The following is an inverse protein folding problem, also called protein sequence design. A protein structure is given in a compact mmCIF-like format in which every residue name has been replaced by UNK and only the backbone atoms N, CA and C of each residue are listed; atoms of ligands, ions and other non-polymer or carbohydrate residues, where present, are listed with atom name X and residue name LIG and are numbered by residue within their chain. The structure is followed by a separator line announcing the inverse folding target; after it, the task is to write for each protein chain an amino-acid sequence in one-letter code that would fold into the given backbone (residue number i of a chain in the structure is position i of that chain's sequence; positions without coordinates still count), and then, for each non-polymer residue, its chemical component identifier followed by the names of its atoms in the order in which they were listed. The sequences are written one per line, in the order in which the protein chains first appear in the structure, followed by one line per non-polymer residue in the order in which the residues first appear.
data_IF_831547342978
#
_entry.id   IF_831547342978
#
_cell.length_a   1.000
_cell.length_b   1.000
_cell.length_c   1.000
_cell.angle_alpha   90.00
_cell.angle_beta   90.00
_cell.angle_gamma   90.00
#
_symmetry.space_group_name_H-M   'P 1'
#
loop_
_entity.id
_entity.type
_entity.pdbx_description
1 polymer ?
#
# COMPACT_ATOMS: atom_id res chain seq x y z
N UNK A 1 -8.84 -15.67 19.45
CA UNK A 1 -7.74 -16.48 19.38
C UNK A 1 -7.92 -16.96 17.89
N UNK A 2 -8.76 -17.20 17.18
CA UNK A 2 -9.42 -17.93 16.42
C UNK A 2 -8.84 -17.66 15.08
N UNK A 3 -8.61 -16.00 14.82
CA UNK A 3 -8.59 -15.45 13.41
C UNK A 3 -7.37 -15.07 12.98
N UNK A 4 -6.25 -15.88 13.76
CA UNK A 4 -4.61 -15.80 13.26
C UNK A 4 -4.18 -16.64 12.32
N UNK A 5 -5.22 -17.73 12.85
CA UNK A 5 -4.47 -19.46 12.02
C UNK A 5 -5.18 -19.56 10.72
N UNK A 6 -6.27 -19.49 10.37
CA UNK A 6 -6.46 -18.55 9.20
C UNK A 6 -5.76 -17.99 8.11
N UNK A 7 -5.32 -17.11 8.58
CA UNK A 7 -4.70 -15.74 8.25
C UNK A 7 -2.96 -16.78 7.56
N UNK A 8 -2.62 -17.38 8.74
CA UNK A 8 -0.82 -18.36 8.25
C UNK A 8 -1.49 -19.39 7.62
N UNK A 9 -2.63 -20.12 7.32
CA UNK A 9 -2.64 -21.13 6.36
C UNK A 9 -2.88 -20.42 5.12
N UNK A 10 -3.65 -19.54 5.29
CA UNK A 10 -3.93 -18.67 3.25
C UNK A 10 -2.44 -18.44 3.17
N UNK A 11 -1.50 -17.35 3.56
CA UNK A 11 -0.53 -16.99 3.27
C UNK A 11 0.91 -18.41 3.28
N UNK A 12 0.56 -19.76 3.55
CA UNK A 12 1.50 -20.61 3.16
C UNK A 12 0.84 -21.03 2.14
N UNK A 13 -0.71 -21.10 1.80
CA UNK A 13 -0.46 -21.62 0.23
C UNK A 13 -0.74 -20.92 -0.80
N UNK A 14 -0.31 -19.51 -0.94
CA UNK A 14 -0.35 -18.31 -1.45
C UNK A 14 1.33 -18.78 -1.88
N UNK A 15 2.23 -18.58 -1.04
CA UNK A 15 3.51 -19.05 -0.98
C UNK A 15 3.70 -20.16 -1.65
N UNK A 16 3.12 -21.45 -1.35
CA UNK A 16 3.73 -22.59 -2.04
C UNK A 16 3.21 -22.57 -3.84
N UNK A 17 1.83 -22.00 -4.13
CA UNK A 17 1.47 -21.88 -5.35
C UNK A 17 2.38 -20.91 -5.98
N UNK A 18 2.68 -19.96 -5.49
CA UNK A 18 3.78 -19.37 -6.15
C UNK A 18 4.96 -19.90 -6.06
N UNK A 19 5.66 -19.93 -5.46
CA UNK A 19 6.67 -21.17 -5.51
C UNK A 19 6.29 -22.22 -6.76
N UNK A 20 5.60 -22.95 -6.83
CA UNK A 20 5.21 -23.74 -7.84
C UNK A 20 5.69 -23.35 -9.04
N UNK A 21 4.76 -22.07 -8.92
CA UNK A 21 4.74 -21.90 -10.45
C UNK A 21 6.32 -21.17 -10.66
N UNK A 22 7.04 -20.66 -10.30
CA UNK A 22 8.40 -20.13 -10.30
C UNK A 22 9.23 -21.26 -10.97
N UNK A 23 9.05 -22.84 -10.07
CA UNK A 23 9.74 -24.27 -10.46
C UNK A 23 9.06 -24.32 -11.55
N UNK A 24 8.29 -24.24 -12.24
CA UNK A 24 7.51 -24.40 -13.72
C UNK A 24 7.94 -23.56 -14.02
N UNK A 25 8.55 -22.15 -13.92
CA UNK A 25 9.02 -21.63 -15.67
C UNK A 25 10.35 -21.75 -15.47
N UNK A 26 11.04 -22.07 -14.21
CA UNK A 26 12.28 -22.68 -14.72
C UNK A 26 12.64 -23.93 -15.13
N UNK A 27 11.27 -25.02 -15.06
CA UNK A 27 11.44 -26.07 -15.59
C UNK A 27 11.25 -25.66 -17.18
N UNK A 28 10.11 -24.87 -17.31
CA UNK A 28 10.05 -24.80 -18.86
C UNK A 28 11.03 -23.81 -19.68
N UNK A 29 11.92 -22.95 -18.61
CA UNK A 29 13.17 -22.69 -19.64
C UNK A 29 14.17 -23.64 -19.39
N UNK A 30 14.30 -24.55 -18.94
CA UNK A 30 15.66 -25.08 -19.04
C UNK A 30 15.07 -26.45 -20.00
N UNK A 31 13.79 -26.86 -20.21
CA UNK A 31 13.54 -27.55 -21.32
C UNK A 31 13.72 -26.93 -22.60
N UNK A 32 13.10 -26.03 -22.95
CA UNK A 32 13.30 -24.80 -24.03
C UNK A 32 14.94 -24.47 -24.59
N UNK A 33 15.63 -24.84 -23.32
CA UNK A 33 17.56 -24.73 -23.65
C UNK A 33 17.87 -26.04 -23.86
N UNK A 34 17.29 -27.15 -24.21
CA UNK A 34 17.83 -28.83 -24.78
C UNK A 34 17.60 -28.36 -25.96
N UNK A 35 17.06 -28.19 -26.88
CA UNK A 35 16.48 -28.31 -28.29
C UNK A 35 17.73 -27.23 -29.04
N UNK A 36 18.40 -28.59 -29.51
CA UNK A 36 19.62 -27.88 -30.58
C UNK A 36 20.57 -26.43 -30.53
N UNK A 37 21.91 -26.90 -30.64
CA UNK A 37 23.03 -25.71 -30.59
C UNK A 37 23.01 -24.95 -31.87
N UNK A 38 22.29 -24.28 -31.86
CA UNK A 38 22.62 -23.09 -32.73
C UNK A 38 22.31 -21.45 -31.63
N UNK A 39 23.70 -21.08 -31.52
CA UNK A 39 23.91 -20.06 -30.60
C UNK A 39 23.23 -19.12 -31.47
N UNK A 40 22.14 -18.38 -30.79
CA UNK A 40 21.56 -17.14 -30.42
C UNK A 40 21.96 -16.82 -29.10
N UNK A 41 23.34 -15.79 -29.34
CA UNK A 41 23.17 -15.04 -28.05
C UNK A 41 22.16 -14.57 -27.34
N UNK A 42 21.12 -14.79 -26.58
CA UNK A 42 20.36 -14.59 -25.92
C UNK A 42 21.12 -13.46 -24.93
N UNK A 43 20.88 -11.53 -25.13
CA UNK A 43 21.52 -11.29 -24.11
C UNK A 43 21.08 -11.40 -23.19
N UNK A 44 22.20 -10.75 -22.17
CA UNK A 44 22.04 -11.45 -20.89
C UNK A 44 21.13 -10.34 -19.66
N UNK A 45 20.75 -9.26 -20.68
CA UNK A 45 19.36 -7.73 -20.76
C UNK A 45 18.08 -9.08 -21.01
N UNK A 46 17.74 -9.11 -22.04
CA UNK A 46 16.46 -9.92 -22.16
C UNK A 46 16.14 -11.21 -21.19
N UNK A 47 17.21 -11.96 -21.07
CA UNK A 47 16.79 -12.82 -19.70
C UNK A 47 16.36 -12.10 -18.58
N UNK A 48 16.92 -11.13 -18.25
CA UNK A 48 16.86 -10.33 -17.27
C UNK A 48 15.48 -9.63 -17.18
N UNK A 49 14.44 -8.96 -18.29
CA UNK A 49 13.30 -8.76 -18.52
C UNK A 49 12.84 -9.64 -18.56
N UNK A 50 12.45 -10.76 -19.23
CA UNK A 50 11.76 -12.05 -19.39
C UNK A 50 11.48 -12.19 -17.94
N UNK A 51 12.34 -12.68 -17.04
CA UNK A 51 12.42 -12.86 -15.30
C UNK A 51 11.34 -12.22 -14.67
N UNK A 52 11.92 -11.10 -15.18
CA UNK A 52 10.75 -9.62 -14.22
C UNK A 52 9.71 -9.44 -14.53
N UNK A 53 9.26 -9.44 -15.23
CA UNK A 53 7.77 -9.92 -16.37
C UNK A 53 7.16 -10.86 -15.81
N UNK A 54 7.82 -12.19 -15.73
CA UNK A 54 7.42 -13.27 -15.64
C UNK A 54 6.60 -13.24 -14.08
N UNK A 55 7.93 -12.53 -13.20
CA UNK A 55 7.37 -12.38 -11.40
C UNK A 55 6.95 -11.54 -11.22
N UNK A 56 6.63 -10.42 -12.09
CA UNK A 56 5.89 -9.49 -11.68
C UNK A 56 4.56 -9.70 -12.23
N UNK A 57 3.79 -10.75 -13.31
CA UNK A 57 3.35 -11.50 -13.73
C UNK A 57 2.39 -12.24 -12.44
N UNK A 58 3.12 -13.41 -11.89
CA UNK A 58 2.79 -13.85 -10.81
C UNK A 58 2.68 -13.40 -9.03
N UNK A 59 3.27 -11.88 -9.19
CA UNK A 59 3.03 -11.31 -8.00
C UNK A 59 1.94 -10.26 -8.21
N UNK A 60 1.12 -10.08 -9.24
CA UNK A 60 0.25 -8.81 -9.72
C UNK A 60 -0.91 -9.52 -8.64
N UNK A 61 -1.52 -8.67 -8.18
CA UNK A 61 -2.81 -8.79 -7.31
C UNK A 61 -3.72 -9.14 -8.64
N UNK A 62 -3.60 -8.90 -9.31
CA UNK A 62 -5.24 -8.99 -10.30
C UNK A 62 -4.89 -9.90 -11.13
N UNK A 63 -3.75 -10.91 -10.94
CA UNK A 63 -3.44 -11.96 -11.64
C UNK A 63 -4.88 -13.41 -11.48
N UNK A 64 -5.35 -13.85 -12.65
CA UNK A 64 -6.42 -14.54 -12.37
C UNK A 64 -7.54 -13.44 -12.19
N UNK A 65 -7.82 -12.66 -11.81
CA UNK A 65 -8.76 -11.67 -12.23
C UNK A 65 -9.91 -11.92 -13.48
N UNK A 66 -11.00 -11.38 -13.75
CA UNK A 66 -12.00 -11.55 -14.73
C UNK A 66 -11.08 -9.97 -15.25
N UNK A 67 -11.76 -9.47 -16.96
CA UNK A 67 -11.36 -8.50 -17.03
C UNK A 67 -12.46 -7.60 -16.23
N UNK A 68 -13.76 -7.68 -15.81
CA UNK A 68 -14.56 -7.17 -15.28
C UNK A 68 -13.65 -6.99 -13.50
N UNK A 69 -13.20 -7.95 -12.92
CA UNK A 69 -13.25 -7.68 -12.01
C UNK A 69 -11.82 -6.80 -11.72
N UNK A 70 -10.49 -6.78 -12.28
CA UNK A 70 -10.20 -6.26 -12.53
C UNK A 70 -9.69 -4.90 -12.33
N UNK A 71 -11.31 -4.35 -13.48
CA UNK A 71 -11.94 -2.90 -13.68
C UNK A 71 -12.09 -2.57 -12.56
N UNK A 72 -12.97 -3.18 -11.58
CA UNK A 72 -13.62 -2.89 -10.12
C UNK A 72 -12.50 -2.75 -9.23
N UNK A 73 -11.32 -3.74 -9.36
CA UNK A 73 -10.69 -3.48 -8.41
C UNK A 73 -9.90 -1.89 -8.56
N UNK A 74 -9.81 -1.78 -10.23
CA UNK A 74 -8.80 -0.70 -10.19
C UNK A 74 -9.90 0.48 -10.27
N UNK A 75 -10.81 0.67 -10.48
CA UNK A 75 -11.82 1.34 -9.43
C UNK A 75 -11.74 2.02 -8.22
N UNK A 76 -12.06 0.95 -7.88
CA UNK A 76 -11.49 0.96 -5.82
C UNK A 76 -10.45 1.74 -5.79
N UNK A 77 -9.41 1.33 -6.36
CA UNK A 77 -8.10 1.53 -5.89
C UNK A 77 -7.97 3.61 -6.10
N UNK A 78 -8.59 3.93 -7.63
CA UNK A 78 -8.52 5.03 -7.80
C UNK A 78 -9.60 5.90 -6.66
N UNK A 79 -10.70 5.27 -6.71
CA UNK A 79 -11.51 6.21 -5.35
C UNK A 79 -10.43 6.44 -3.76
N UNK A 80 -9.88 5.46 -3.79
CA UNK A 80 -9.31 5.29 -2.72
C UNK A 80 -7.67 6.36 -2.56
N UNK A 81 -7.54 6.66 -3.70
CA UNK A 81 -6.29 7.21 -3.63
C UNK A 81 -6.77 8.98 -3.90
N UNK A 82 -7.74 9.44 -4.49
CA UNK A 82 -8.64 10.16 -4.18
C UNK A 82 -9.11 10.60 -2.91
N UNK A 83 -9.71 10.14 -2.15
CA UNK A 83 -10.03 10.21 -1.28
C UNK A 83 -9.10 9.85 0.26
N UNK A 84 -7.83 9.84 -0.36
CA UNK A 84 -6.73 9.60 0.83
C UNK A 84 -6.85 8.46 1.64
N UNK A 85 -7.59 7.54 1.32
CA UNK A 85 -7.93 6.29 2.28
C UNK A 85 -6.50 5.01 2.30
N UNK A 86 -6.53 4.62 3.02
CA UNK A 86 -5.41 3.57 3.32
C UNK A 86 -5.52 2.97 2.34
N UNK A 87 -4.77 2.58 1.58
CA UNK A 87 -4.03 1.43 0.68
C UNK A 87 -3.57 -0.08 1.30
N UNK A 88 -4.17 -0.86 0.96
CA UNK A 88 -3.59 -2.49 1.09
C UNK A 88 -2.72 -2.46 0.48
N UNK A 89 -1.76 -4.05 1.45
CA UNK A 89 -0.60 -4.76 0.59
C UNK A 89 -0.62 -4.93 -0.95
N UNK A 90 -1.84 -5.43 -1.35
CA UNK A 90 -2.20 -5.81 -2.70
C UNK A 90 -2.39 -4.54 -3.70
N UNK A 91 -3.06 -3.51 -3.16
CA UNK A 91 -3.35 -2.21 -3.88
C UNK A 91 -1.66 -1.36 -4.31
N UNK A 92 -1.18 -2.03 -3.00
CA UNK A 92 0.21 -0.76 -3.00
C UNK A 92 0.93 -2.22 -4.03
N UNK A 93 1.33 -3.43 -4.37
CA UNK A 93 1.62 -4.09 -4.85
C UNK A 93 1.51 -4.10 -6.36
N UNK A 94 -0.03 -3.95 -6.35
CA UNK A 94 -0.35 -3.73 -7.50
C UNK A 94 0.04 -2.29 -8.40
N UNK A 95 0.14 -0.89 -7.52
CA UNK A 95 1.19 0.34 -8.06
C UNK A 95 2.31 0.03 -8.48
N UNK A 96 3.38 -0.82 -7.77
CA UNK A 96 4.58 -0.69 -7.95
C UNK A 96 4.64 -1.84 -8.90
N UNK A 97 4.06 -2.48 -9.71
CA UNK A 97 3.94 -3.52 -10.77
C UNK A 97 3.51 -2.43 -12.21
N UNK A 98 2.83 -1.75 -11.61
CA UNK A 98 1.77 -1.39 -13.07
C UNK A 98 1.87 0.18 -12.87
N UNK A 99 2.21 0.75 -11.96
CA UNK A 99 2.43 2.31 -12.15
C UNK A 99 3.83 2.42 -10.76
N UNK A 100 4.85 2.69 -11.00
CA UNK A 100 5.64 2.50 -10.19
C UNK A 100 6.13 4.43 -9.86
N UNK A 101 5.61 4.89 -10.76
CA UNK A 101 5.42 6.70 -10.15
C UNK A 101 4.19 6.97 -9.27
N UNK A 102 2.94 6.08 -9.67
CA UNK A 102 1.81 6.33 -8.29
C UNK A 102 2.65 5.83 -7.18
N UNK A 103 3.04 4.59 -6.98
CA UNK A 103 3.29 3.80 -6.00
C UNK A 103 4.43 4.59 -5.21
N UNK A 104 5.57 5.42 -5.71
CA UNK A 104 6.53 6.10 -5.20
C UNK A 104 5.66 7.16 -4.03
N UNK A 105 4.78 8.04 -4.87
CA UNK A 105 3.75 8.82 -4.39
C UNK A 105 3.27 8.18 -3.26
N UNK A 106 2.70 7.53 -3.44
CA UNK A 106 1.81 6.93 -2.60
C UNK A 106 2.26 5.79 -1.02
N UNK A 107 3.72 5.48 -1.13
CA UNK A 107 4.35 4.84 -0.30
C UNK A 107 4.64 6.40 0.31
N UNK A 108 4.78 7.68 0.02
CA UNK A 108 5.21 8.54 0.90
C UNK A 108 4.12 8.89 1.64
N UNK A 109 2.74 9.16 1.15
CA UNK A 109 1.61 9.24 1.48
C UNK A 109 1.55 8.61 2.69
N UNK A 110 1.27 7.43 2.86
CA UNK A 110 0.75 6.59 3.82
C UNK A 110 2.40 6.49 4.63
N UNK A 111 3.46 6.75 4.32
CA UNK A 111 4.38 6.93 6.05
C UNK A 111 3.59 7.98 6.50
N UNK A 112 3.39 9.33 6.38
CA UNK A 112 3.17 10.64 6.25
C UNK A 112 1.84 10.54 7.30
N UNK A 113 0.60 9.79 6.69
CA UNK A 113 -0.04 9.56 6.96
C UNK A 113 -0.37 8.20 8.19
N UNK A 114 0.90 7.82 8.38
CA UNK A 114 0.80 6.56 9.80
C UNK A 114 1.91 7.57 10.83
N UNK A 115 2.86 8.59 10.37
CA UNK A 115 3.08 9.43 11.33
C UNK A 115 1.98 10.32 12.31
N UNK A 116 1.17 11.37 11.12
CA UNK A 116 -0.09 11.72 11.84
C UNK A 116 -0.52 10.90 13.15
N UNK A 117 -1.33 10.05 11.99
CA UNK A 117 -2.04 8.74 13.20
C UNK A 117 -1.27 8.52 14.25
N UNK A 118 -0.02 8.24 14.21
CA UNK A 118 0.42 8.03 15.87
C UNK A 118 0.86 9.28 16.62
N UNK A 119 0.75 10.62 15.72
CA UNK A 119 0.55 11.48 16.65
C UNK A 119 -0.39 12.23 17.19
N UNK A 120 -1.42 11.82 16.50
CA UNK A 120 -3.00 12.37 17.36
C UNK A 120 -3.51 11.19 18.19
N UNK A 121 -3.07 9.97 18.05
CA UNK A 121 -3.45 8.97 19.78
C UNK A 121 -3.11 9.64 20.06
N UNK A 122 -1.61 10.09 20.52
CA UNK A 122 -0.47 10.74 22.02
C UNK A 122 -1.29 11.98 22.47
N UNK A 123 -2.04 12.91 21.39
CA UNK A 123 -2.78 13.81 22.01
C UNK A 123 -3.65 13.59 23.34
N UNK A 124 -3.60 14.79 23.94
CA UNK A 124 -4.04 14.78 25.21
C UNK A 124 -5.63 15.70 25.42
N UNK A 125 -5.74 16.28 24.22
CA UNK A 125 -6.96 17.51 24.50
C UNK A 125 -7.16 17.10 22.99
N UNK A 126 -8.76 17.87 22.41
CA UNK A 126 -9.22 17.68 21.42
C UNK A 126 -8.46 19.28 20.96
N UNK A 127 -8.12 20.05 21.65
CA UNK A 127 -7.27 21.23 20.62
C UNK A 127 -6.39 20.95 20.84
N UNK A 128 -5.45 20.03 21.02
CA UNK A 128 -4.30 19.77 20.63
C UNK A 128 -4.14 18.79 19.65
N UNK A 129 -5.07 18.17 19.35
CA UNK A 129 -5.37 17.12 18.12
C UNK A 129 -5.71 17.74 16.97
N UNK A 130 -6.21 18.80 16.76
CA UNK A 130 -6.61 19.60 16.34
C UNK A 130 -5.48 21.07 15.59
N UNK A 131 -4.72 21.26 16.27
CA UNK A 131 -3.72 21.99 16.17
C UNK A 131 -2.69 21.48 15.34
N UNK A 132 -2.57 20.15 15.62
CA UNK A 132 -1.25 18.92 15.50
C UNK A 132 -1.99 18.72 13.79
N UNK A 133 -3.40 18.80 13.53
CA UNK A 133 -3.61 18.27 12.45
C UNK A 133 -3.86 19.57 11.44
N UNK A 134 -3.91 20.89 11.87
CA UNK A 134 -3.76 22.11 11.23
C UNK A 134 -1.71 22.35 11.31
N UNK A 135 -1.13 22.03 12.01
CA UNK A 135 0.49 22.47 11.66
C UNK A 135 0.69 21.35 10.79
N UNK A 136 0.29 19.81 10.91
CA UNK A 136 0.72 19.46 9.57
C UNK A 136 0.15 19.35 8.38
N UNK A 137 -0.50 20.20 8.17
CA UNK A 137 -1.52 20.75 6.72
C UNK A 137 -0.56 21.67 6.16
N UNK A 138 -0.36 22.31 7.55
CA UNK A 138 0.49 24.35 6.88
C UNK A 138 1.69 23.29 6.37
N UNK A 139 2.43 21.94 6.64
CA UNK A 139 3.74 21.84 6.41
C UNK A 139 3.76 21.17 5.17
N UNK A 140 2.16 20.65 4.04
CA UNK A 140 2.66 20.04 2.98
C UNK A 140 3.46 21.45 1.88
N UNK A 141 4.36 21.28 1.36
CA UNK A 141 4.95 21.94 0.46
C UNK A 141 3.70 22.11 -1.07
N UNK A 142 3.98 23.29 -1.65
CA UNK A 142 3.29 23.51 -2.42
C UNK A 142 3.54 22.46 -4.11
N UNK A 143 5.00 22.47 -3.91
CA UNK A 143 5.85 21.48 -4.73
C UNK A 143 5.38 20.24 -4.64
N UNK A 144 5.16 19.72 -3.73
CA UNK A 144 4.83 18.33 -3.25
C UNK A 144 3.98 17.84 -4.57
N UNK A 145 4.33 16.56 -5.38
CA UNK A 145 4.26 16.10 -6.35
C UNK A 145 2.80 14.83 -5.65
N UNK A 146 2.69 15.00 -4.68
CA UNK A 146 1.49 13.80 -3.43
C UNK A 146 1.03 15.18 -3.24
N UNK A 147 1.09 16.36 -3.22
CA UNK A 147 0.12 17.34 -2.23
C UNK A 147 -1.24 17.40 -1.79
N UNK A 148 -1.96 16.95 -3.08
CA UNK A 148 -3.11 16.66 -3.19
C UNK A 148 -3.90 15.07 -2.32
N UNK A 149 -2.79 14.07 -2.85
CA UNK A 149 -3.28 12.83 -2.14
C UNK A 149 -3.00 12.81 -0.40
N UNK A 150 -1.29 13.67 -0.08
CA UNK A 150 -1.35 13.99 1.29
C UNK A 150 -2.38 14.56 2.13
N UNK A 151 -3.01 15.68 1.38
CA UNK A 151 -3.75 16.67 1.47
C UNK A 151 -5.32 15.80 2.08
N UNK A 152 -5.56 14.98 1.12
CA UNK A 152 -7.05 14.05 1.28
C UNK A 152 -6.39 12.91 2.36
N UNK A 153 -5.23 12.35 2.16
CA UNK A 153 -4.68 11.68 3.49
C UNK A 153 -4.73 12.32 4.95
N UNK A 154 -4.49 13.34 4.91
CA UNK A 154 -4.51 13.88 6.60
C UNK A 154 -6.26 14.39 6.66
N UNK A 155 -6.84 14.97 5.90
CA UNK A 155 -7.98 15.03 5.96
C UNK A 155 -9.15 13.76 6.49
N UNK A 156 -8.51 12.51 5.85
CA UNK A 156 -8.82 11.41 6.32
C UNK A 156 -8.78 10.85 7.67
N UNK A 157 -7.72 10.84 7.47
CA UNK A 157 -6.93 10.16 8.91
C UNK A 157 -7.58 10.84 10.14
N UNK A 158 -7.37 12.56 10.10
CA UNK A 158 -8.58 13.61 11.24
C UNK A 158 -10.31 13.42 11.72
N UNK A 159 -10.57 12.86 10.45
CA UNK A 159 -11.82 12.79 10.21
C UNK A 159 -12.04 11.67 10.95
N UNK A 160 -11.12 10.59 10.72
CA UNK A 160 -11.29 8.97 11.12
C UNK A 160 -10.83 8.82 12.53
N UNK A 161 -9.97 9.93 13.02
CA UNK A 161 -9.49 9.98 14.25
C UNK A 161 -11.06 10.59 15.25
N UNK A 162 -11.86 11.58 14.76
CA UNK A 162 -12.66 12.25 15.37
C UNK A 162 -13.73 11.64 15.83
N UNK A 163 -14.30 10.18 15.04
CA UNK A 163 -15.28 8.77 15.19
C UNK A 163 -14.41 8.37 16.39
N UNK A 164 -13.34 8.27 17.00
CA UNK A 164 -12.40 7.56 17.29
C UNK A 164 -13.01 7.36 19.33
N UNK A 165 -12.84 6.44 19.83
CA UNK A 165 -13.61 6.27 21.57
C UNK A 165 -12.11 7.20 21.72
N UNK A 166 -11.06 6.91 21.48
CA UNK A 166 -9.68 7.81 21.84
C UNK A 166 -10.57 9.47 22.12
N UNK A 167 -10.47 9.78 20.50
CA UNK A 167 -11.06 11.69 20.78
C UNK A 167 -12.08 12.04 21.32
N UNK A 168 -13.33 10.80 21.57
CA UNK A 168 -14.50 10.71 22.11
C UNK A 168 -14.02 11.31 23.62
N UNK A 169 -12.77 10.29 24.51
CA UNK A 169 -12.67 10.50 25.84
C UNK A 169 -11.56 11.78 26.04
N UNK A 170 -11.04 11.99 25.10
CA UNK A 170 -10.14 13.39 25.28
C UNK A 170 -10.96 14.76 25.81
N UNK A 171 -10.30 15.28 27.11
CA UNK A 171 -11.12 16.63 27.24
C UNK A 171 -10.91 17.80 26.25
N UNK A 172 -11.60 18.96 26.09
CA UNK A 172 -11.84 20.01 25.10
C UNK A 172 -10.49 20.89 24.95
N UNK A 173 -10.04 21.34 25.90
CA UNK A 173 -8.95 22.14 25.93
C UNK A 173 -7.61 21.69 26.38
N UNK A 174 -6.34 22.27 26.22
CA UNK A 174 -5.23 22.10 26.86
C UNK A 174 -5.16 22.10 28.41
N UNK A 175 -6.21 22.72 28.98
CA UNK A 175 -6.04 23.62 30.12
C UNK A 175 -6.52 22.34 30.82
N UNK A 176 -8.00 21.96 30.39
CA UNK A 176 -8.50 20.85 31.11
C UNK A 176 -8.62 19.71 31.07
N UNK A 177 -7.01 19.48 30.46
CA UNK A 177 -6.24 18.24 30.29
C UNK A 177 -4.91 18.29 31.10
N UNK A 178 -5.00 19.67 31.67
CA UNK A 178 -3.99 19.97 32.94
C UNK A 178 -4.68 19.84 34.11
N UNK A 179 -5.65 19.84 34.25
CA UNK A 179 -6.54 19.72 36.06
C UNK A 179 -7.25 18.43 36.07
N UNK A 180 -6.79 17.77 35.25
CA UNK A 180 -7.42 16.08 35.42
C UNK A 180 -6.15 14.94 35.30
N UNK A 181 -4.72 15.76 36.11
CA UNK A 181 -3.84 14.99 36.45
C UNK A 181 -3.57 15.26 38.04
#
# INVERSE_FOLDING_TARGET
MVNNILSTVNIRKMINNKSNAIDNLFSKYKSDNNADSQSSSIDTASIGVMLKDAVDSIFDPTSGMTEEQKKKFIEKLENKIKHGKKLTADEMQYLRINNPIEYAKMAKVQIQREALENRLKSCKSKEEAHDLYVDAMSKISDNDPAKEETIAAYNDTYKEFQKSDEYSSLPNTKKEAEEKK
#
